data_IF_879630372766
#
_entry.id   IF_879630372766
#
_cell.length_a   1.000
_cell.length_b   1.000
_cell.length_c   1.000
_cell.angle_alpha   90.00
_cell.angle_beta   90.00
_cell.angle_gamma   90.00
#
_symmetry.space_group_name_H-M   'P 1'
#
loop_
_entity.id
_entity.type
_entity.pdbx_description
1 polymer ?
#
# COMPACT_ATOMS: atom_id res chain seq x y z
N UNK A 1 25.65 17.38 4.72
CA UNK A 1 25.39 16.71 3.57
C UNK A 1 24.59 18.10 2.68
N UNK A 2 25.28 18.17 1.31
CA UNK A 2 24.90 19.41 0.28
C UNK A 2 23.80 19.00 -0.24
N UNK A 3 22.98 19.45 -0.12
CA UNK A 3 22.09 19.49 -0.44
C UNK A 3 21.78 19.61 -2.59
N UNK A 4 21.11 18.31 -3.02
CA UNK A 4 21.34 18.73 -4.60
C UNK A 4 20.69 19.57 -5.39
N UNK A 5 20.99 20.49 -5.56
CA UNK A 5 20.54 21.45 -6.31
C UNK A 5 20.12 21.88 -7.97
N UNK A 6 20.98 21.01 -8.10
CA UNK A 6 21.19 20.69 -9.99
C UNK A 6 21.70 19.37 -9.97
N UNK A 7 21.50 18.91 -11.33
CA UNK A 7 21.72 17.72 -11.90
C UNK A 7 22.20 17.97 -13.30
N UNK A 8 22.99 18.50 -14.07
CA UNK A 8 23.20 18.91 -15.09
C UNK A 8 22.22 20.17 -15.63
N UNK A 9 21.46 20.23 -16.44
CA UNK A 9 20.77 21.25 -17.23
C UNK A 9 19.48 21.52 -15.67
N UNK A 10 19.46 20.30 -15.31
CA UNK A 10 18.13 20.13 -14.53
C UNK A 10 18.12 20.86 -13.21
N UNK A 11 17.43 21.93 -12.66
CA UNK A 11 17.15 22.78 -11.49
C UNK A 11 16.35 21.85 -10.97
N UNK A 12 16.97 21.26 -9.82
CA UNK A 12 15.70 20.55 -8.42
C UNK A 12 15.08 21.43 -8.23
N UNK A 13 13.49 21.06 -7.87
CA UNK A 13 12.57 22.20 -6.94
C UNK A 13 12.63 21.78 -5.94
N UNK A 14 11.85 20.27 -5.82
CA UNK A 14 11.70 19.31 -5.03
C UNK A 14 10.92 18.15 -4.69
N UNK A 15 11.36 16.89 -3.37
CA UNK A 15 11.21 15.69 -3.73
C UNK A 15 9.94 15.82 -4.31
N UNK A 16 9.47 14.26 -4.98
CA UNK A 16 8.42 13.75 -5.15
C UNK A 16 7.76 12.49 -4.49
N UNK A 17 9.31 12.03 -4.55
CA UNK A 17 9.10 10.58 -3.50
C UNK A 17 10.28 10.05 -3.70
N UNK A 18 10.61 9.42 -2.59
CA UNK A 18 11.66 8.57 -1.99
C UNK A 18 11.33 7.19 -1.55
N UNK A 19 11.99 6.42 -2.76
CA UNK A 19 11.59 4.72 -3.00
C UNK A 19 12.76 4.16 -2.50
N UNK A 20 12.69 2.28 -2.00
CA UNK A 20 13.86 1.66 -1.54
C UNK A 20 14.97 1.90 -2.68
N UNK A 21 14.96 2.06 -4.08
CA UNK A 21 15.96 2.05 -4.70
C UNK A 21 15.96 3.29 -5.56
N UNK A 22 15.51 3.98 -5.14
CA UNK A 22 15.25 5.64 -6.33
C UNK A 22 14.24 6.80 -4.66
N UNK A 23 15.17 8.05 -5.66
CA UNK A 23 14.61 9.41 -5.07
C UNK A 23 13.84 9.75 -6.62
N UNK A 24 12.73 10.55 -6.73
CA UNK A 24 12.20 11.20 -7.60
C UNK A 24 11.85 12.75 -7.04
N UNK A 25 12.56 13.57 -8.09
CA UNK A 25 12.78 15.12 -7.62
C UNK A 25 11.84 15.99 -8.91
N UNK A 26 10.68 16.94 -8.52
CA UNK A 26 10.20 17.45 -9.44
C UNK A 26 11.78 18.66 -9.81
N UNK A 27 11.86 18.81 -10.71
CA UNK A 27 12.75 19.85 -11.27
C UNK A 27 12.51 20.79 -12.74
N UNK A 28 13.39 21.47 -13.61
CA UNK A 28 12.87 22.44 -14.30
C UNK A 28 14.37 22.25 -15.17
N UNK A 29 13.65 21.96 -16.31
CA UNK A 29 14.80 22.16 -17.79
C UNK A 29 15.14 23.39 -18.30
N UNK A 30 15.99 23.86 -17.71
CA UNK A 30 16.53 25.24 -18.07
C UNK A 30 16.56 25.74 -19.71
N UNK A 31 17.08 24.58 -20.51
CA UNK A 31 17.04 24.68 -21.53
C UNK A 31 15.77 24.72 -22.58
N UNK A 32 14.80 23.87 -22.14
CA UNK A 32 13.69 23.94 -22.56
C UNK A 32 12.87 24.61 -21.92
N UNK A 33 12.87 25.04 -20.92
CA UNK A 33 12.14 25.73 -19.93
C UNK A 33 10.68 24.71 -19.43
N UNK A 34 10.87 23.97 -19.07
CA UNK A 34 9.45 22.93 -18.82
C UNK A 34 10.11 22.17 -17.55
N UNK A 35 8.87 22.09 -17.03
CA UNK A 35 9.27 20.46 -15.31
C UNK A 35 9.36 19.49 -16.50
N UNK A 36 10.22 18.64 -15.25
CA UNK A 36 10.56 17.27 -15.48
C UNK A 36 10.80 16.87 -14.46
N UNK A 37 10.69 15.53 -14.61
CA UNK A 37 10.99 14.48 -13.27
C UNK A 37 12.14 13.71 -13.35
N UNK A 38 12.83 13.69 -12.48
CA UNK A 38 14.32 13.59 -12.36
C UNK A 38 14.18 11.93 -11.23
N UNK A 39 14.45 10.97 -11.70
CA UNK A 39 14.37 9.72 -10.95
C UNK A 39 16.25 9.54 -10.87
N UNK A 40 16.82 9.60 -9.75
CA UNK A 40 17.68 9.18 -9.39
C UNK A 40 18.28 7.59 -8.49
N UNK A 41 18.74 7.00 -8.64
CA UNK A 41 19.45 5.89 -8.06
C UNK A 41 19.85 6.07 -6.70
N UNK A 42 19.46 5.65 -5.50
CA UNK A 42 19.96 6.01 -4.03
C UNK A 42 21.36 5.08 -3.85
N UNK A 43 21.55 6.20 -3.07
CA UNK A 43 23.20 6.07 -2.46
C UNK A 43 23.67 4.71 -2.26
N UNK A 44 22.95 3.88 -1.63
CA UNK A 44 22.78 2.69 -1.01
C UNK A 44 23.03 1.65 -2.13
N UNK A 45 22.13 1.86 -3.29
CA UNK A 45 23.17 0.97 -4.28
C UNK A 45 23.69 1.42 -5.46
N UNK A 46 24.51 2.01 -5.43
CA UNK A 46 25.76 3.11 -6.24
C UNK A 46 26.56 1.99 -6.54
N UNK A 47 27.14 1.34 -5.74
CA UNK A 47 27.99 0.11 -6.37
C UNK A 47 27.49 -0.97 -6.40
N UNK A 48 26.12 -1.17 -6.95
CA UNK A 48 25.64 -2.60 -6.92
C UNK A 48 25.17 -2.80 -8.42
N UNK A 49 25.77 -3.56 -9.19
CA UNK A 49 26.41 -3.08 -11.01
C UNK A 49 24.78 -3.81 -11.41
N UNK A 50 24.45 -4.70 -10.64
CA UNK A 50 23.23 -5.65 -11.19
C UNK A 50 21.66 -4.33 -11.03
N UNK A 51 21.84 -4.30 -9.63
CA UNK A 51 20.53 -2.92 -9.72
C UNK A 51 21.08 -1.69 -10.61
N UNK A 52 22.01 -1.42 -10.56
CA UNK A 52 22.38 -0.14 -11.90
C UNK A 52 22.18 -0.77 -13.19
N UNK A 53 22.18 -1.62 -13.42
CA UNK A 53 21.54 -2.06 -14.94
C UNK A 53 19.96 -2.31 -15.01
N UNK A 54 19.57 -2.60 -13.99
CA UNK A 54 18.08 -2.52 -14.17
C UNK A 54 17.64 -1.25 -14.26
N UNK A 55 17.76 -0.45 -12.96
CA UNK A 55 17.74 0.77 -13.17
C UNK A 55 17.66 1.68 -14.69
N UNK A 56 19.24 1.28 -15.42
CA UNK A 56 18.64 1.58 -16.51
C UNK A 56 18.08 1.30 -18.12
N UNK A 57 18.14 -0.07 -17.41
CA UNK A 57 16.95 -1.03 -18.56
C UNK A 57 15.65 -0.28 -18.08
N UNK A 58 15.47 -0.07 -17.11
CA UNK A 58 13.59 0.35 -16.90
C UNK A 58 13.44 1.69 -17.78
N UNK A 59 14.52 3.01 -18.15
CA UNK A 59 14.19 3.88 -18.63
C UNK A 59 14.18 3.43 -19.79
N UNK A 60 15.55 2.46 -20.50
CA UNK A 60 15.50 1.89 -22.13
C UNK A 60 14.02 1.47 -22.35
N UNK A 61 13.34 0.79 -21.30
CA UNK A 61 12.53 -0.02 -21.82
C UNK A 61 10.65 1.05 -21.81
N UNK A 62 10.44 1.83 -20.73
CA UNK A 62 9.93 2.64 -20.66
C UNK A 62 9.89 3.77 -22.36
N UNK A 63 10.97 4.55 -22.62
CA UNK A 63 11.21 5.03 -23.89
C UNK A 63 10.98 4.28 -25.25
N UNK A 64 11.20 2.72 -25.09
CA UNK A 64 10.86 1.53 -25.84
C UNK A 64 9.22 1.37 -26.23
N UNK A 65 8.33 1.59 -25.06
CA UNK A 65 7.34 1.64 -25.38
C UNK A 65 6.34 2.50 -26.52
N UNK A 66 6.81 3.92 -26.16
CA UNK A 66 6.60 5.17 -26.97
C UNK A 66 5.14 5.72 -27.19
N UNK A 67 4.36 5.11 -25.92
CA UNK A 67 3.09 5.23 -26.02
C UNK A 67 2.54 6.73 -24.70
N UNK A 68 1.30 7.46 -25.20
CA UNK A 68 1.53 8.39 -24.12
C UNK A 68 0.84 8.45 -23.11
N UNK A 69 0.37 6.72 -22.79
CA UNK A 69 0.01 6.19 -21.55
C UNK A 69 0.67 5.62 -20.95
N UNK A 70 2.38 5.82 -21.09
CA UNK A 70 3.30 5.84 -20.61
C UNK A 70 4.04 6.65 -20.42
N UNK A 71 4.35 6.91 -19.01
CA UNK A 71 6.03 7.96 -18.90
C UNK A 71 6.63 7.69 -19.75
N UNK A 72 7.23 8.94 -20.47
CA UNK A 72 8.06 9.44 -21.65
C UNK A 72 9.30 9.88 -20.94
N UNK A 73 10.21 9.05 -20.99
CA UNK A 73 11.74 8.87 -21.06
C UNK A 73 12.62 10.22 -21.80
N UNK A 74 12.82 10.75 -21.45
CA UNK A 74 13.75 11.77 -21.99
C UNK A 74 15.44 11.71 -22.14
N UNK A 75 16.02 11.88 -21.33
CA UNK A 75 17.55 11.63 -20.83
C UNK A 75 17.97 10.65 -20.21
N UNK A 76 18.67 9.89 -20.04
CA UNK A 76 19.61 9.38 -19.23
C UNK A 76 20.78 9.93 -19.04
N UNK A 77 21.38 10.21 -17.37
CA UNK A 77 23.02 10.69 -17.39
C UNK A 77 23.44 9.89 -16.03
N UNK A 78 24.93 10.08 -15.24
CA UNK A 78 25.67 10.42 -14.34
C UNK A 78 25.54 10.93 -13.23
N UNK A 79 25.77 10.97 -12.16
CA UNK A 79 25.91 11.78 -11.42
C UNK A 79 27.23 12.11 -10.84
N UNK A 80 28.47 13.29 -10.59
CA UNK A 80 29.64 12.82 -10.45
C UNK A 80 29.86 11.85 -9.71
N UNK A 81 29.01 11.53 -8.29
CA UNK A 81 29.02 9.93 -7.36
C UNK A 81 29.10 9.04 -8.28
N UNK A 82 28.72 8.62 -9.88
CA UNK A 82 28.35 7.67 -10.20
C UNK A 82 27.31 6.86 -10.33
N UNK A 83 26.67 7.71 -9.61
CA UNK A 83 24.82 6.98 -9.38
C UNK A 83 23.86 7.68 -10.88
N UNK A 84 23.19 6.55 -11.70
CA UNK A 84 22.38 7.19 -12.63
C UNK A 84 21.52 7.42 -12.18
N UNK A 85 21.14 8.45 -13.08
CA UNK A 85 19.67 9.15 -13.09
C UNK A 85 19.06 9.19 -14.93
N UNK A 86 17.79 9.15 -14.53
CA UNK A 86 17.03 9.33 -15.98
C UNK A 86 15.85 10.43 -15.94
N UNK A 87 15.50 11.42 -16.86
CA UNK A 87 14.97 12.23 -16.76
C UNK A 87 13.42 11.89 -17.57
N UNK A 88 12.54 12.15 -16.71
CA UNK A 88 11.22 11.84 -17.70
C UNK A 88 9.59 12.54 -17.89
N UNK A 89 8.71 12.36 -18.12
CA UNK A 89 7.62 13.66 -17.76
C UNK A 89 7.10 13.71 -16.31
N UNK A 90 7.18 14.66 -16.34
CA UNK A 90 6.25 15.13 -14.88
C UNK A 90 4.62 15.29 -15.14
N UNK A 91 4.51 14.54 -14.39
CA UNK A 91 2.98 14.31 -14.33
C UNK A 91 1.98 15.12 -12.95
N UNK A 92 1.57 16.35 -13.36
CA UNK A 92 1.13 17.21 -12.30
C UNK A 92 -0.09 16.62 -11.54
N UNK A 93 -1.21 16.24 -11.97
CA UNK A 93 -1.81 15.71 -11.15
C UNK A 93 -1.66 14.44 -9.94
N UNK A 94 -0.75 14.50 -9.62
CA UNK A 94 -0.06 13.24 -8.64
C UNK A 94 0.01 12.13 -8.82
N UNK A 95 -0.95 10.90 -8.09
CA UNK A 95 -0.94 9.61 -8.39
C UNK A 95 -2.38 8.92 -8.11
N UNK A 96 -3.18 7.85 -8.27
CA UNK A 96 -4.28 7.24 -7.99
C UNK A 96 -4.15 7.05 -6.31
N UNK A 97 -2.99 7.01 -5.78
CA UNK A 97 -2.75 6.69 -4.71
C UNK A 97 -3.53 7.79 -4.05
N UNK A 98 -2.84 9.47 -4.63
CA UNK A 98 -3.27 10.29 -3.86
C UNK A 98 -5.04 11.15 -3.98
N UNK A 99 -5.46 10.36 -5.14
CA UNK A 99 -6.96 10.20 -4.80
C UNK A 99 -7.93 9.99 -3.95
N UNK A 100 -7.23 8.66 -3.58
CA UNK A 100 -7.20 7.59 -2.48
C UNK A 100 -7.83 8.07 -1.11
N UNK A 101 -6.78 9.15 -0.87
CA UNK A 101 -6.53 9.72 0.72
C UNK A 101 -7.92 10.85 0.82
N UNK A 102 -8.76 10.81 -0.17
CA UNK A 102 -10.44 11.36 0.46
C UNK A 102 -11.23 10.15 0.07
N UNK A 103 -10.70 9.25 0.23
CA UNK A 103 -11.74 7.87 0.53
C UNK A 103 -11.78 7.41 -0.92
N UNK A 104 -12.91 6.16 -0.99
CA UNK A 104 -13.23 5.59 -2.39
C UNK A 104 -14.05 6.47 -3.73
N UNK A 105 -13.76 6.52 -4.91
CA UNK A 105 -14.66 6.93 -5.96
C UNK A 105 -15.51 7.07 -6.31
N UNK A 106 -16.56 7.45 -7.00
CA UNK A 106 -17.88 7.47 -7.61
C UNK A 106 -16.99 6.19 -8.81
N UNK A 107 -18.02 5.57 -8.83
CA UNK A 107 -17.31 4.07 -9.59
C UNK A 107 -17.65 4.31 -10.75
N UNK A 108 -17.80 5.02 -11.53
CA UNK A 108 -17.77 5.32 -13.25
C UNK A 108 -16.26 5.61 -12.86
N UNK A 109 -16.03 6.43 -12.36
CA UNK A 109 -15.08 7.45 -12.24
C UNK A 109 -14.04 6.28 -12.10
N UNK A 110 -13.69 5.30 -11.16
CA UNK A 110 -13.16 4.32 -11.03
C UNK A 110 -13.11 3.60 -11.87
N UNK A 111 -13.47 2.99 -12.42
CA UNK A 111 -13.88 1.99 -13.70
C UNK A 111 -13.11 2.86 -14.71
N UNK A 112 -13.37 4.01 -15.19
CA UNK A 112 -12.96 4.81 -16.46
C UNK A 112 -10.94 4.65 -16.03
N UNK A 113 -10.66 5.57 -14.96
CA UNK A 113 -9.29 5.02 -14.32
C UNK A 113 -8.59 4.20 -14.43
N UNK A 114 -9.05 3.18 -14.48
CA UNK A 114 -8.85 1.61 -14.42
C UNK A 114 -8.76 1.33 -15.57
N UNK A 115 -9.79 1.22 -16.63
CA UNK A 115 -9.54 1.51 -17.69
C UNK A 115 -8.63 1.97 -18.81
N UNK A 116 -8.01 3.05 -18.51
CA UNK A 116 -7.20 4.05 -19.15
C UNK A 116 -5.50 3.48 -18.23
N UNK A 117 -5.59 3.18 -17.06
CA UNK A 117 -4.09 2.79 -16.70
C UNK A 117 -3.98 0.86 -17.47
N UNK A 118 -5.47 0.09 -17.51
CA UNK A 118 -5.45 -0.92 -18.48
C UNK A 118 -4.77 -0.61 -19.55
N UNK A 119 -5.41 0.24 -20.26
CA UNK A 119 -4.90 0.25 -22.08
C UNK A 119 -3.40 0.80 -21.92
N UNK A 120 -2.95 1.77 -21.01
CA UNK A 120 -1.63 1.54 -20.58
C UNK A 120 -0.60 0.33 -20.67
N UNK A 121 -0.67 -0.73 -19.58
CA UNK A 121 -0.68 -2.14 -19.73
C UNK A 121 -0.56 -2.48 -21.15
N UNK A 122 -1.72 -2.28 -21.69
CA UNK A 122 -1.83 -2.87 -22.93
C UNK A 122 -0.86 -2.45 -23.52
N UNK A 123 -0.40 -1.27 -24.38
CA UNK A 123 0.68 -1.03 -24.95
C UNK A 123 2.03 -1.09 -24.85
N UNK A 124 2.35 -1.71 -23.62
CA UNK A 124 3.49 -2.29 -22.67
C UNK A 124 3.62 -3.80 -23.26
N UNK A 125 2.42 -4.17 -23.00
CA UNK A 125 2.27 -5.69 -23.69
C UNK A 125 2.36 -5.43 -25.03
N UNK A 126 2.05 -4.59 -25.80
CA UNK A 126 2.29 -5.02 -27.31
C UNK A 126 3.66 -4.64 -27.85
N UNK A 127 4.55 -3.60 -26.79
CA UNK A 127 5.93 -3.80 -26.84
C UNK A 127 6.88 -4.75 -26.13
N UNK A 128 6.10 -6.11 -26.02
CA UNK A 128 6.54 -7.14 -25.34
C UNK A 128 7.03 -7.03 -23.93
N UNK A 129 6.56 -6.09 -22.93
CA UNK A 129 6.83 -5.22 -21.69
C UNK A 129 5.93 -5.71 -20.88
N UNK A 130 6.04 -6.86 -19.55
CA UNK A 130 5.09 -6.75 -18.51
C UNK A 130 5.54 -5.66 -17.33
N UNK A 131 4.79 -5.00 -16.58
CA UNK A 131 4.97 -3.92 -15.69
C UNK A 131 5.51 -4.81 -14.48
N UNK A 132 4.75 -5.31 -14.06
CA UNK A 132 4.88 -6.63 -12.96
C UNK A 132 4.81 -5.71 -11.54
N UNK A 133 4.62 -4.12 -11.52
CA UNK A 133 4.22 -3.52 -9.94
C UNK A 133 3.19 -2.93 -10.50
N UNK A 134 2.34 -2.86 -10.91
CA UNK A 134 0.75 -1.82 -11.12
C UNK A 134 0.21 -1.69 -9.73
N UNK A 135 0.32 -0.47 -9.29
CA UNK A 135 -0.39 0.07 -7.90
C UNK A 135 -0.41 1.21 -8.16
N UNK A 136 -1.98 2.24 -7.46
CA UNK A 136 -1.77 3.02 -7.43
C UNK A 136 -0.90 4.40 -7.45
N UNK A 137 0.30 4.07 -6.33
CA UNK A 137 1.55 4.87 -6.15
C UNK A 137 1.94 4.85 -7.98
N UNK A 138 2.22 3.91 -9.09
CA UNK A 138 3.13 3.51 -10.02
C UNK A 138 1.68 4.24 -11.19
N UNK A 139 0.67 4.62 -11.03
CA UNK A 139 -0.63 5.44 -12.13
C UNK A 139 -0.64 6.78 -11.71
N UNK A 140 0.40 7.21 -12.15
CA UNK A 140 0.21 9.11 -12.46
C UNK A 140 -0.88 9.78 -13.21
N UNK A 141 -1.01 10.69 -12.81
CA UNK A 141 -2.07 11.25 -13.32
C UNK A 141 -1.73 13.04 -13.97
N UNK A 142 -1.83 13.31 -15.09
CA UNK A 142 -1.16 14.76 -15.63
C UNK A 142 -2.53 15.01 -16.43
N UNK A 143 -2.66 16.63 -16.43
CA UNK A 143 -3.85 17.60 -16.92
C UNK A 143 -3.09 17.55 -18.02
N UNK A 144 -4.02 17.15 -19.37
CA UNK A 144 -3.89 17.42 -20.64
C UNK A 144 -4.45 19.01 -20.94
N UNK A 145 -3.75 19.53 -21.99
CA UNK A 145 -4.00 21.00 -22.77
C UNK A 145 -5.36 21.45 -22.43
N UNK A 146 -6.14 20.00 -22.77
CA UNK A 146 -8.05 20.76 -22.96
C UNK A 146 -8.45 20.40 -21.73
N UNK A 147 -7.53 20.25 -20.34
CA UNK A 147 -8.36 19.93 -18.66
C UNK A 147 -9.16 18.83 -18.68
N UNK A 148 -8.69 17.73 -19.27
CA UNK A 148 -9.39 16.50 -19.69
C UNK A 148 -7.89 15.51 -18.64
N UNK A 149 -7.70 14.83 -17.86
CA UNK A 149 -6.98 13.81 -17.16
C UNK A 149 -6.65 12.39 -17.75
N UNK A 150 -5.73 12.69 -18.02
CA UNK A 150 -4.56 11.75 -18.82
C UNK A 150 -3.76 10.87 -18.11
N UNK A 151 -3.83 9.34 -17.67
CA UNK A 151 -3.52 8.45 -16.54
C UNK A 151 -2.19 8.11 -17.67
N UNK A 152 -1.01 7.67 -17.02
CA UNK A 152 0.07 7.27 -16.99
C UNK A 152 0.38 6.06 -16.04
N UNK A 153 1.36 5.38 -16.64
CA UNK A 153 2.00 4.25 -16.01
C UNK A 153 3.44 4.63 -15.90
N UNK A 154 4.27 4.43 -15.00
CA UNK A 154 5.13 4.40 -14.49
C UNK A 154 5.99 3.43 -13.59
N UNK A 155 7.28 3.50 -13.44
CA UNK A 155 8.21 2.53 -12.68
C UNK A 155 7.86 1.25 -12.86
N UNK A 156 8.50 0.74 -13.61
CA UNK A 156 8.36 -0.80 -14.07
C UNK A 156 9.15 -1.69 -12.84
N UNK A 157 8.59 -2.89 -12.76
CA UNK A 157 9.01 -3.84 -11.19
C UNK A 157 10.51 -4.44 -11.73
N UNK A 158 11.40 -3.64 -12.16
CA UNK A 158 12.54 -4.98 -12.80
C UNK A 158 13.48 -4.68 -11.61
N UNK A 159 13.47 -3.67 -10.74
CA UNK A 159 14.59 -3.46 -9.60
C UNK A 159 13.92 -4.17 -8.59
N UNK A 160 12.79 -4.84 -7.99
CA UNK A 160 12.16 -5.56 -7.52
C UNK A 160 12.65 -6.87 -7.52
N UNK A 161 12.21 -7.46 -8.43
CA UNK A 161 13.08 -8.69 -9.31
C UNK A 161 13.92 -9.76 -8.60
N UNK A 162 15.15 -8.47 -7.89
CA UNK A 162 16.36 -8.35 -7.00
C UNK A 162 16.10 -8.37 -5.95
N UNK A 163 14.62 -7.81 -5.25
CA UNK A 163 14.72 -7.75 -3.83
C UNK A 163 13.89 -8.62 -3.28
N UNK A 164 13.29 -9.40 -4.40
CA UNK A 164 12.71 -10.70 -4.28
C UNK A 164 13.61 -12.02 -4.23
N UNK A 165 14.38 -11.90 -5.01
CA UNK A 165 15.99 -13.03 -4.98
C UNK A 165 16.61 -12.45 -3.95
N UNK A 166 16.68 -11.47 -3.19
CA UNK A 166 17.12 -10.97 -2.09
C UNK A 166 16.19 -11.15 -1.19
N UNK A 167 16.40 -11.80 0.19
CA UNK A 167 14.86 -11.56 0.86
C UNK A 167 14.78 -10.68 1.61
N UNK A 168 15.42 -9.23 1.62
CA UNK A 168 15.40 -7.88 2.03
C UNK A 168 14.35 -7.24 1.81
N UNK A 169 13.54 -6.97 1.11
CA UNK A 169 12.17 -6.42 0.89
C UNK A 169 11.20 -6.54 0.18
N UNK A 170 10.13 -7.03 0.64
CA UNK A 170 8.47 -6.59 0.32
C UNK A 170 8.20 -5.69 0.91
N UNK A 171 8.45 -4.65 -0.03
CA UNK A 171 7.86 -3.75 0.57
C UNK A 171 6.28 -3.85 0.32
N UNK A 172 6.07 -3.82 1.65
CA UNK A 172 4.76 -4.18 2.43
C UNK A 172 4.04 -3.44 2.05
N UNK A 173 4.03 -2.43 1.17
CA UNK A 173 2.51 -1.58 0.56
C UNK A 173 2.29 -2.49 -1.05
N UNK A 174 2.85 -3.42 -1.73
CA UNK A 174 2.79 -4.25 -2.81
C UNK A 174 1.82 -5.37 -2.88
N UNK A 175 1.56 -6.21 -1.75
CA UNK A 175 1.49 -7.49 -1.48
C UNK A 175 -0.09 -7.84 -2.42
N UNK A 176 -0.95 -6.74 -1.86
CA UNK A 176 -2.64 -7.09 -1.99
C UNK A 176 -2.71 -7.05 -3.80
N UNK A 177 -1.80 -6.80 -4.79
CA UNK A 177 -1.92 -5.97 -6.11
C UNK A 177 -0.78 -7.08 -6.50
N UNK A 178 -0.20 -8.11 -6.34
CA UNK A 178 0.89 -9.23 -6.54
C UNK A 178 0.26 -10.50 -7.31
N UNK A 179 0.18 -10.63 -8.55
CA UNK A 179 -0.64 -12.16 -8.29
C UNK A 179 0.24 -13.04 -7.48
N UNK A 180 -0.45 -14.34 -7.25
CA UNK A 180 0.09 -15.44 -7.05
C UNK A 180 1.61 -16.38 -7.93
N UNK A 181 1.36 -15.79 -9.18
CA UNK A 181 2.30 -16.69 -9.72
C UNK A 181 3.69 -15.49 -9.85
N UNK A 182 3.76 -14.57 -9.46
CA UNK A 182 4.97 -13.74 -9.19
C UNK A 182 5.15 -13.61 -7.83
N UNK A 183 4.80 -14.65 -6.87
CA UNK A 183 5.54 -15.27 -5.76
C UNK A 183 5.95 -16.68 -6.30
N UNK A 184 5.69 -17.27 -6.94
CA UNK A 184 6.36 -18.49 -7.35
C UNK A 184 7.75 -18.26 -7.84
N UNK A 185 8.19 -19.07 -7.34
CA UNK A 185 10.07 -19.25 -8.11
C UNK A 185 9.65 -19.98 -9.58
N UNK A 186 9.84 -19.98 -10.32
CA UNK A 186 10.00 -20.24 -11.62
C UNK A 186 8.73 -20.05 -12.45
N UNK A 187 7.66 -19.58 -11.80
CA UNK A 187 6.36 -19.28 -12.43
C UNK A 187 6.73 -18.71 -13.90
N UNK A 188 6.39 -18.51 -15.02
CA UNK A 188 6.07 -17.89 -15.66
C UNK A 188 5.33 -16.66 -16.21
N UNK A 189 6.12 -15.74 -15.80
CA UNK A 189 4.95 -14.04 -15.73
C UNK A 189 4.47 -13.73 -16.97
N UNK A 190 3.63 -13.37 -17.23
CA UNK A 190 3.01 -12.98 -18.84
C UNK A 190 2.72 -11.55 -18.90
N UNK A 191 1.46 -10.95 -19.05
CA UNK A 191 0.68 -9.90 -19.55
C UNK A 191 -0.42 -10.01 -18.27
N UNK A 192 -1.14 -11.39 -18.42
CA UNK A 192 -1.77 -11.81 -17.14
C UNK A 192 -2.12 -11.26 -15.82
N UNK A 193 -0.43 -11.34 -15.32
CA UNK A 193 0.12 -10.54 -13.85
C UNK A 193 -0.82 -9.31 -14.29
N UNK A 194 -0.26 -8.07 -15.03
CA UNK A 194 -0.95 -6.88 -14.69
C UNK A 194 -2.01 -6.90 -14.57
N UNK A 195 -2.76 -8.19 -15.24
CA UNK A 195 -4.48 -7.93 -15.04
C UNK A 195 -5.07 -8.22 -13.80
N UNK A 196 -4.05 -8.80 -13.39
CA UNK A 196 -4.97 -9.05 -11.72
C UNK A 196 -4.48 -7.89 -11.25
N UNK A 197 -3.31 -7.11 -10.95
CA UNK A 197 -2.92 -6.07 -10.48
C UNK A 197 -3.51 -4.87 -11.14
N UNK A 198 -3.95 -4.29 -12.27
CA UNK A 198 -5.23 -3.36 -12.79
C UNK A 198 -6.95 -3.98 -11.70
N UNK A 199 -6.58 -5.16 -11.85
CA UNK A 199 -8.11 -5.65 -10.71
C UNK A 199 -7.85 -5.23 -9.66
N UNK A 200 -6.76 -5.53 -8.77
CA UNK A 200 -6.34 -4.87 -7.34
C UNK A 200 -6.91 -3.42 -7.67
N UNK A 201 -6.39 -2.97 -8.58
CA UNK A 201 -6.33 -1.09 -8.31
C UNK A 201 -7.95 -0.91 -8.41
N UNK A 202 -8.53 -1.38 -9.35
CA UNK A 202 -10.15 -1.09 -9.56
C UNK A 202 -10.82 -1.57 -8.56
N UNK A 203 -10.52 -2.39 -7.74
CA UNK A 203 -11.02 -2.85 -6.69
C UNK A 203 -10.99 -1.76 -5.00
N UNK A 204 -9.53 -1.10 -5.36
CA UNK A 204 -9.50 -0.57 -4.00
C UNK A 204 -10.17 0.50 -4.39
N UNK A 205 -10.15 1.51 -6.00
CA UNK A 205 -10.61 2.68 -6.47
C UNK A 205 -11.85 2.72 -5.95
N UNK A 206 -12.57 1.38 -5.77
CA UNK A 206 -14.00 1.28 -5.86
C UNK A 206 -14.16 0.66 -4.60
N UNK A 207 -13.60 0.50 -3.41
CA UNK A 207 -13.61 -0.04 -2.49
C UNK A 207 -13.53 0.62 -1.23
N UNK A 208 -12.26 2.04 -1.47
CA UNK A 208 -10.95 2.15 -0.68
C UNK A 208 -9.86 1.11 -0.29
N UNK A 209 -10.05 0.01 -0.34
CA UNK A 209 -9.48 -1.27 0.54
C UNK A 209 -8.74 -2.01 -0.45
N UNK A 210 -7.83 -2.11 -0.30
CA UNK A 210 -6.60 -3.49 -1.06
C UNK A 210 -7.55 -4.36 -0.38
N UNK A 211 -7.55 -5.46 -2.37
CA UNK A 211 -8.38 -6.89 -2.12
C UNK A 211 -7.57 -7.91 -0.79
N UNK A 212 -8.35 -8.45 -0.17
CA UNK A 212 -7.68 -9.52 0.28
C UNK A 212 -6.77 -10.75 -0.20
N UNK A 213 -5.58 -11.67 0.16
CA UNK A 213 -4.75 -12.74 -0.49
C UNK A 213 -5.92 -13.78 -1.64
N UNK A 214 -5.03 -13.56 -2.47
CA UNK A 214 -5.64 -14.44 -3.54
C UNK A 214 -6.65 -15.62 -3.21
N UNK A 215 -8.12 -15.99 -3.69
CA UNK A 215 -8.60 -16.88 -3.26
C UNK A 215 -9.46 -16.44 -2.03
N UNK A 216 -9.10 -15.63 -1.61
CA UNK A 216 -9.94 -14.92 -0.15
C UNK A 216 -10.69 -13.34 -0.44
N UNK A 217 -10.80 -13.11 -1.63
CA UNK A 217 -11.18 -11.82 -2.12
C UNK A 217 -12.45 -11.34 -1.85
N UNK A 218 -12.74 -10.36 -0.75
CA UNK A 218 -14.33 -10.28 -0.36
C UNK A 218 -14.89 -9.60 -1.57
N UNK A 219 -15.99 -10.18 -1.90
CA UNK A 219 -16.72 -9.25 -3.06
C UNK A 219 -17.22 -8.13 -3.04
N UNK A 220 -16.57 -7.03 -4.13
CA UNK A 220 -16.77 -5.27 -3.80
C UNK A 220 -18.04 -5.05 -3.51
N UNK A 221 -18.82 -5.76 -4.26
CA UNK A 221 -20.44 -5.11 -3.90
C UNK A 221 -21.11 -4.97 -2.38
N UNK A 222 -20.19 -6.06 -1.43
CA UNK A 222 -20.69 -6.01 0.04
C UNK A 222 -19.43 -5.03 0.88
N UNK A 223 -18.69 -4.16 -0.37
CA UNK A 223 -18.09 -3.23 0.76
C UNK A 223 -18.84 -1.95 -0.31
N UNK A 224 -18.90 -2.37 -1.13
CA UNK A 224 -19.45 -0.97 -1.77
C UNK A 224 -21.42 -1.22 -2.64
N UNK A 225 -22.05 -1.37 -2.06
CA UNK A 225 -23.61 -2.06 -2.43
C UNK A 225 -24.08 -0.92 -3.51
N UNK A 226 -23.57 -0.21 -3.76
CA UNK A 226 -24.10 0.39 -5.21
C UNK A 226 -23.30 0.43 -6.56
N UNK A 227 -22.46 -0.85 -6.28
CA UNK A 227 -21.61 -1.62 -7.02
C UNK A 227 -22.44 -2.36 -7.73
N UNK A 228 -22.37 -2.22 -9.34
CA UNK A 228 -23.16 -3.06 -10.20
C UNK A 228 -22.75 -4.55 -10.03
N UNK A 229 -23.56 -5.62 -10.48
CA UNK A 229 -23.13 -6.76 -10.69
C UNK A 229 -22.35 -7.46 -11.55
N UNK A 230 -22.39 -6.32 -12.71
CA UNK A 230 -21.25 -6.46 -13.76
C UNK A 230 -20.62 -6.09 -13.75
N UNK A 231 -19.86 -4.87 -12.94
CA UNK A 231 -18.79 -4.41 -12.52
C UNK A 231 -17.59 -4.61 -11.91
N UNK A 232 -18.59 -5.77 -10.27
CA UNK A 232 -18.02 -6.71 -9.64
C UNK A 232 -17.50 -7.95 -9.78
N UNK A 233 -18.27 -8.77 -11.37
CA UNK A 233 -17.64 -9.49 -11.85
C UNK A 233 -16.64 -9.26 -12.64
N UNK A 234 -16.70 -8.46 -13.52
CA UNK A 234 -15.30 -7.82 -13.98
C UNK A 234 -14.05 -7.82 -13.59
N UNK A 235 -14.20 -6.96 -11.84
CA UNK A 235 -13.15 -6.89 -11.14
C UNK A 235 -12.67 -8.33 -10.57
N UNK A 236 -13.58 -9.05 -9.82
CA UNK A 236 -13.40 -10.76 -9.65
C UNK A 236 -12.60 -11.34 -10.64
N UNK A 237 -13.17 -11.12 -11.90
CA UNK A 237 -12.93 -12.09 -12.85
C UNK A 237 -11.33 -11.68 -12.82
N UNK A 238 -10.78 -10.38 -13.04
CA UNK A 238 -9.51 -10.16 -12.92
C UNK A 238 -8.51 -10.60 -11.91
N UNK A 239 -9.19 -10.38 -10.76
CA UNK A 239 -8.43 -11.27 -9.27
C UNK A 239 -8.61 -12.60 -9.02
N UNK A 240 -9.39 -13.03 -10.23
CA UNK A 240 -9.26 -15.00 -10.03
C UNK A 240 -7.61 -15.25 -10.05
N UNK A 241 -7.44 -16.25 -9.24
CA UNK A 241 -5.90 -16.32 -8.74
C UNK A 241 -4.99 -17.66 -10.15
N UNK A 242 -6.33 -18.34 -10.62
CA UNK A 242 -5.83 -19.01 -11.67
C UNK A 242 -5.68 -17.98 -13.00
N UNK A 243 -4.49 -17.44 -13.51
CA UNK A 243 -4.47 -16.62 -14.95
C UNK A 243 -5.16 -17.18 -15.99
N UNK A 244 -5.56 -18.45 -16.26
CA UNK A 244 -6.03 -19.12 -17.41
C UNK A 244 -7.66 -18.21 -17.59
N UNK A 245 -8.27 -18.17 -16.03
CA UNK A 245 -9.46 -17.67 -15.85
C UNK A 245 -9.74 -15.84 -15.85
N UNK A 246 -8.28 -15.37 -15.94
CA UNK A 246 -8.24 -13.97 -15.92
C UNK A 246 -8.95 -13.41 -17.16
N UNK A 247 -9.37 -12.11 -17.15
CA UNK A 247 -9.20 -11.57 -18.64
C UNK A 247 -7.76 -11.88 -19.56
N UNK A 248 -8.46 -12.32 -21.08
CA UNK A 248 -7.19 -12.48 -21.81
C UNK A 248 -5.69 -11.78 -21.87
N UNK A 249 -6.19 -10.48 -21.61
CA UNK A 249 -5.36 -9.04 -21.56
C UNK A 249 -5.85 -8.34 -21.12
N UNK A 250 -4.87 -7.28 -21.14
CA UNK A 250 -5.22 -5.80 -20.21
C UNK A 250 -5.51 -4.96 -21.11
N UNK A 251 -6.34 -4.76 -22.51
CA UNK A 251 -6.75 -4.07 -23.59
C UNK A 251 -8.57 -4.97 -23.34
N UNK A 252 -8.36 -6.19 -23.39
CA UNK A 252 -9.93 -6.79 -23.27
C UNK A 252 -10.61 -6.21 -21.96
N UNK A 253 -10.01 -6.35 -20.83
CA UNK A 253 -10.08 -5.63 -19.65
C UNK A 253 -10.42 -4.09 -19.40
N UNK A 254 -10.21 -3.51 -20.06
CA UNK A 254 -10.05 -1.83 -20.24
C UNK A 254 -11.12 -1.80 -20.81
N UNK A 255 -11.72 -2.88 -22.00
CA UNK A 255 -12.91 -2.18 -23.17
C UNK A 255 -14.46 -2.73 -22.37
N UNK A 256 -14.37 -4.13 -21.29
CA UNK A 256 -15.14 -4.38 -20.43
C UNK A 256 -15.40 -2.42 -19.73
N UNK A 257 -14.47 -2.41 -18.86
CA UNK A 257 -14.41 -1.31 -17.72
C UNK A 257 -15.15 0.09 -18.59
N UNK A 258 -14.54 0.34 -19.58
CA UNK A 258 -15.09 1.41 -20.00
C UNK A 258 -16.56 0.90 -20.69
N UNK A 259 -16.87 0.11 -21.26
CA UNK A 259 -18.89 -0.75 -21.37
C UNK A 259 -19.27 -0.23 -20.34
N UNK A 260 -18.83 -1.19 -19.11
CA UNK A 260 -19.60 -0.53 -17.71
C UNK A 260 -19.56 0.80 -17.10
N UNK A 261 -18.13 1.87 -17.42
CA UNK A 261 -18.24 3.35 -17.26
C UNK A 261 -19.43 4.26 -17.83
N UNK A 262 -19.46 3.45 -19.34
CA UNK A 262 -20.51 4.68 -20.20
C UNK A 262 -21.63 5.10 -19.45
N UNK A 263 -22.33 6.18 -19.81
CA UNK A 263 -23.44 6.71 -19.26
C UNK A 263 -24.46 5.51 -19.66
N UNK A 264 -25.02 5.02 -18.73
CA UNK A 264 -26.33 4.05 -19.53
C UNK A 264 -27.82 5.45 -19.90
N UNK A 265 -27.47 5.06 -21.26
CA UNK A 265 -28.19 6.12 -22.05
C UNK A 265 -29.56 5.32 -21.82
N UNK A 266 -30.59 6.03 -21.55
CA UNK A 266 -31.78 5.84 -21.28
C UNK A 266 -32.48 5.50 -22.81
N UNK A 267 -32.63 3.64 -22.45
CA UNK A 267 -33.45 3.31 -24.11
C UNK A 267 -34.51 4.13 -23.44
N UNK A 268 -35.25 5.29 -24.35
CA UNK A 268 -36.18 5.71 -24.04
C UNK A 268 -36.85 4.65 -25.28
N UNK A 269 -37.62 3.38 -25.51
CA UNK A 269 -38.28 3.23 -26.03
C UNK A 269 -39.24 2.15 -25.46
N UNK A 270 -40.47 2.35 -24.75
CA UNK A 270 -41.56 1.41 -24.32
C UNK A 270 -42.64 2.49 -23.81
N UNK A 271 -43.74 2.70 -24.54
CA UNK A 271 -44.89 2.71 -24.61
C UNK A 271 -45.18 3.34 -22.35
N UNK A 272 -45.20 4.73 -22.48
CA UNK A 272 -45.96 5.00 -21.33
C UNK A 272 -47.71 4.80 -21.00
N UNK A 273 -48.06 3.24 -21.01
CA UNK A 273 -48.97 3.58 -20.01
C UNK A 273 -50.04 3.46 -18.69
N UNK A 274 -49.85 4.98 -18.63
CA UNK A 274 -50.31 5.59 -17.78
C UNK A 274 -51.87 4.55 -16.65
N UNK A 275 -51.17 3.77 -15.62
CA UNK A 275 -52.22 3.39 -14.80
C UNK A 275 -51.77 4.08 -13.30
N UNK A 276 -52.69 5.15 -13.18
CA UNK A 276 -52.99 5.63 -11.68
C UNK A 276 -53.80 4.43 -11.12
N UNK A 277 -53.33 4.24 -9.82
CA UNK A 277 -53.24 3.09 -8.69
C UNK A 277 -53.26 4.13 -7.54
N UNK A 278 -54.36 4.84 -6.66
CA UNK A 278 -54.43 5.53 -5.77
C UNK A 278 -53.44 4.58 -4.51
N UNK A 279 -52.30 5.21 -3.95
CA UNK A 279 -51.75 5.02 -2.78
C UNK A 279 -52.54 4.43 -1.70
N UNK A 280 -53.08 3.40 -1.13
CA UNK A 280 -53.80 3.21 0.01
C UNK A 280 -53.29 3.62 1.01
N UNK A 281 -53.83 3.92 2.15
CA UNK A 281 -53.29 4.04 3.51
C UNK A 281 -52.49 3.71 4.56
N UNK A 282 -52.43 2.13 3.66
CA UNK A 282 -51.46 0.87 4.34
C UNK A 282 -49.63 1.22 3.61
N UNK A 283 -49.44 2.22 2.43
CA UNK A 283 -48.35 2.35 2.30
C UNK A 283 -47.84 3.40 3.32
N UNK A 284 -48.53 4.33 4.27
CA UNK A 284 -47.97 5.43 4.73
C UNK A 284 -47.50 4.60 6.13
N UNK A 285 -48.64 4.22 6.77
CA UNK A 285 -48.13 3.45 8.10
C UNK A 285 -46.94 2.27 7.80
N UNK A 286 -46.38 1.68 6.71
CA UNK A 286 -45.46 0.73 6.50
C UNK A 286 -43.67 2.13 6.16
N UNK A 287 -44.38 3.57 5.82
CA UNK A 287 -43.19 4.16 5.75
C UNK A 287 -42.85 4.94 7.23
N UNK A 288 -44.19 5.07 7.77
CA UNK A 288 -44.13 5.41 9.38
C UNK A 288 -43.23 4.14 10.29
N UNK A 289 -43.67 2.81 10.55
CA UNK A 289 -42.67 2.35 10.81
C UNK A 289 -41.04 1.73 10.31
N UNK A 290 -40.98 1.60 9.19
CA UNK A 290 -39.44 2.19 8.51
C UNK A 290 -38.83 3.24 9.30
N UNK A 291 -39.49 4.36 8.99
CA UNK A 291 -38.87 5.45 9.70
C UNK A 291 -38.60 5.21 11.16
N UNK A 292 -39.44 5.00 11.91
CA UNK A 292 -39.41 4.37 13.22
C UNK A 292 -37.67 3.27 13.63
N UNK A 293 -38.01 2.58 12.49
CA UNK A 293 -36.97 1.65 12.92
C UNK A 293 -35.46 2.22 12.25
N UNK A 294 -35.71 2.87 11.60
CA UNK A 294 -34.28 3.95 11.38
C UNK A 294 -33.87 4.91 12.38
N UNK A 295 -35.26 5.59 12.85
CA UNK A 295 -34.46 6.65 13.78
C UNK A 295 -34.00 5.32 15.71
N UNK A 296 -34.91 4.27 15.60
CA UNK A 296 -34.10 2.89 16.93
C UNK A 296 -32.70 2.79 16.22
N UNK A 297 -32.15 2.42 14.79
CA UNK A 297 -30.99 2.12 14.58
C UNK A 297 -30.13 3.35 14.96
N UNK A 298 -30.20 4.37 14.02
CA UNK A 298 -29.70 5.87 14.91
C UNK A 298 -29.41 6.14 16.28
N UNK A 299 -30.27 5.87 16.52
CA UNK A 299 -30.01 6.08 18.45
C UNK A 299 -29.53 5.09 19.00
N UNK A 300 -29.43 4.01 18.86
CA UNK A 300 -28.83 2.56 19.11
C UNK A 300 -26.83 2.66 18.52
N UNK A 301 -26.89 2.56 17.47
CA UNK A 301 -25.78 3.56 17.00
C UNK A 301 -25.31 4.77 17.54
N UNK A 302 -25.86 5.72 17.77
CA UNK A 302 -25.06 6.77 18.47
C UNK A 302 -25.03 6.20 19.64
N UNK A 303 -25.83 5.53 20.76
CA UNK A 303 -25.51 4.92 21.94
C UNK A 303 -24.33 3.87 22.45
N UNK A 304 -24.16 3.27 21.20
CA UNK A 304 -22.87 2.73 20.60
C UNK A 304 -21.34 2.99 20.30
N UNK A 305 -21.39 4.27 20.55
CA UNK A 305 -20.09 5.13 20.19
C UNK A 305 -18.99 4.76 20.89
N UNK A 306 -17.77 3.58 20.54
CA UNK A 306 -16.93 3.09 21.74
C UNK A 306 -16.08 4.48 22.40
N UNK A 307 -16.47 4.77 23.31
CA UNK A 307 -15.73 5.90 24.25
C UNK A 307 -14.64 5.92 24.05
N UNK A 308 -13.67 7.01 23.46
CA UNK A 308 -12.16 7.27 23.05
C UNK A 308 -11.19 6.38 23.95
N UNK A 309 -11.51 5.66 24.50
CA UNK A 309 -10.48 4.66 25.68
C UNK A 309 -10.69 2.99 25.43
N UNK A 310 -11.39 3.02 24.60
CA UNK A 310 -11.67 0.97 23.78
C UNK A 310 -10.16 0.45 24.03
N UNK A 311 -9.88 -0.73 24.13
CA UNK A 311 -8.63 -1.13 23.74
C UNK A 311 -9.40 -2.69 22.60
N UNK A 312 -8.38 -2.86 21.36
CA UNK A 312 -8.87 -4.23 20.92
C UNK A 312 -7.89 -4.70 20.41
N UNK A 313 -8.19 -6.33 20.54
CA UNK A 313 -7.48 -7.53 20.69
C UNK A 313 -7.31 -7.49 18.86
N UNK A 314 -5.86 -7.81 18.19
CA UNK A 314 -5.19 -7.83 17.24
C UNK A 314 -4.42 -9.11 17.01
N UNK A 315 -4.66 -9.96 16.25
CA UNK A 315 -3.84 -11.34 15.91
C UNK A 315 -3.19 -11.52 15.06
N UNK A 316 -2.02 -12.17 14.67
CA UNK A 316 -1.64 -12.18 13.43
C UNK A 316 -2.37 -13.45 12.62
N UNK A 317 -1.89 -13.67 11.22
CA UNK A 317 -2.92 -14.45 10.32
C UNK A 317 -2.21 -15.96 10.58
N UNK A 318 -1.75 -16.55 11.34
CA UNK A 318 -1.39 -17.67 11.97
C UNK A 318 -2.46 -18.32 13.08
N UNK A 319 -2.36 -16.96 13.91
CA UNK A 319 -3.22 -16.54 15.22
C UNK A 319 -2.40 -17.52 16.81
N UNK A 320 -0.94 -17.18 15.91
CA UNK A 320 -0.34 -17.55 17.53
C UNK A 320 0.11 -16.59 18.30
N UNK A 321 0.30 -14.95 17.68
CA UNK A 321 0.51 -14.03 18.12
C UNK A 321 -1.06 -13.13 18.47
N UNK A 322 -1.08 -12.59 19.43
CA UNK A 322 -2.22 -11.33 19.73
C UNK A 322 -2.26 -10.61 20.87
N UNK A 323 -2.40 -9.32 20.53
CA UNK A 323 -1.80 -8.28 21.34
C UNK A 323 -3.31 -7.54 21.59
N UNK A 324 -3.62 -6.62 22.74
CA UNK A 324 -4.34 -5.40 22.86
C UNK A 324 -3.54 -4.15 22.55
N UNK A 325 -4.63 -3.47 21.55
CA UNK A 325 -3.54 -2.37 21.54
C UNK A 325 -5.17 -1.00 21.43
N UNK A 326 -4.91 0.74 21.85
CA UNK A 326 -5.31 1.38 21.73
C UNK A 326 -6.18 1.48 20.41
N UNK A 327 -8.07 1.30 20.63
CA UNK A 327 -8.88 1.25 19.52
C UNK A 327 -8.30 2.01 18.44
N UNK A 328 -7.79 2.99 18.58
CA UNK A 328 -7.15 4.58 17.27
C UNK A 328 -6.15 3.98 17.02
N UNK A 329 -5.22 2.55 17.51
CA UNK A 329 -4.36 2.40 16.63
C UNK A 329 -4.35 1.16 15.85
N UNK A 330 -5.48 0.53 15.95
CA UNK A 330 -6.38 -0.54 15.24
C UNK A 330 -7.12 0.06 13.69
N UNK A 331 -6.66 1.30 13.20
CA UNK A 331 -6.93 1.09 12.00
C UNK A 331 -6.76 0.11 10.70
N UNK A 332 -4.81 -0.13 10.71
CA UNK A 332 -4.41 -0.62 9.76
C UNK A 332 -3.64 -1.65 10.14
N UNK A 333 -3.90 -3.12 10.16
CA UNK A 333 -3.12 -3.95 10.62
C UNK A 333 -2.70 -5.04 9.38
N UNK A 334 -1.32 -5.19 9.70
CA UNK A 334 -0.28 -6.03 8.68
C UNK A 334 0.13 -7.57 9.97
N UNK A 335 -0.77 -8.64 9.24
CA UNK A 335 -0.71 -9.90 10.22
C UNK A 335 0.47 -10.75 9.52
N UNK A 336 0.90 -10.49 8.37
CA UNK A 336 0.94 -11.79 7.31
C UNK A 336 2.76 -12.21 8.11
N UNK A 337 3.01 -12.41 9.20
CA UNK A 337 4.56 -11.93 9.60
C UNK A 337 5.54 -11.70 9.45
N UNK A 338 6.41 -11.79 9.61
CA UNK A 338 7.75 -10.81 9.85
C UNK A 338 9.53 -11.66 9.58
N UNK A 339 10.42 -10.93 9.07
CA UNK A 339 11.62 -11.58 8.66
C UNK A 339 12.74 -11.80 10.74
N UNK A 340 12.74 -12.08 10.93
CA UNK A 340 13.48 -11.97 12.29
C UNK A 340 15.06 -11.08 11.42
N UNK A 341 15.71 -11.82 10.00
CA UNK A 341 16.79 -10.61 9.81
C UNK A 341 16.90 -9.53 10.00
N UNK A 342 15.15 -8.88 9.59
CA UNK A 342 15.75 -7.33 9.77
C UNK A 342 16.24 -6.80 11.25
N UNK A 343 16.26 -7.49 12.19
CA UNK A 343 16.79 -7.18 13.52
C UNK A 343 18.14 -7.89 13.53
N UNK A 344 18.83 -8.47 12.34
CA UNK A 344 20.36 -9.50 12.70
C UNK A 344 20.07 -10.35 13.29
N UNK A 345 19.20 -11.05 13.21
CA UNK A 345 18.99 -12.18 13.84
C UNK A 345 18.69 -13.44 12.43
N UNK A 346 19.13 -14.93 12.44
CA UNK A 346 19.02 -15.54 11.60
C UNK A 346 17.73 -15.31 10.72
N UNK A 347 17.57 -15.91 9.06
CA UNK A 347 16.52 -15.52 8.40
C UNK A 347 15.59 -16.35 8.60
N UNK A 348 14.21 -15.99 8.23
CA UNK A 348 13.24 -16.71 7.90
C UNK A 348 12.24 -16.11 8.30
N UNK A 349 11.02 -16.78 7.85
CA UNK A 349 9.43 -16.13 8.18
C UNK A 349 9.05 -17.22 9.51
N UNK A 350 8.70 -15.56 10.65
CA UNK A 350 8.18 -16.19 11.85
C UNK A 350 6.76 -15.09 11.75
N UNK A 351 6.07 -15.78 12.76
CA UNK A 351 4.93 -15.20 13.22
C UNK A 351 5.20 -13.74 13.52
N UNK A 352 4.13 -12.91 13.30
CA UNK A 352 4.25 -11.35 13.75
C UNK A 352 3.24 -10.29 13.11
N UNK A 353 3.08 -9.12 13.66
CA UNK A 353 1.95 -8.19 13.63
C UNK A 353 2.53 -7.19 13.16
N UNK A 354 2.36 -6.08 12.44
CA UNK A 354 1.90 -4.43 13.00
C UNK A 354 0.74 -3.87 13.05
N UNK A 355 0.52 -3.10 14.15
CA UNK A 355 -0.78 -2.72 14.23
C UNK A 355 -0.53 -0.92 13.87
N UNK A 356 -1.26 -0.08 13.44
CA UNK A 356 -1.09 1.12 13.21
C UNK A 356 -1.91 2.37 12.94
N UNK A 357 -2.06 3.28 13.36
CA UNK A 357 -2.94 4.32 12.54
C UNK A 357 -2.94 4.68 10.97
N UNK A 358 -1.29 4.59 11.08
CA UNK A 358 -1.28 4.73 9.35
C UNK A 358 0.10 3.80 9.27
N UNK A 359 -0.13 2.73 8.69
CA UNK A 359 0.85 1.51 7.95
C UNK A 359 2.11 1.95 7.49
N UNK A 360 1.73 3.35 6.08
CA UNK A 360 2.75 3.24 4.80
C UNK A 360 3.68 4.36 5.75
N UNK A 361 3.66 5.06 6.95
CA UNK A 361 4.40 5.93 7.57
C UNK A 361 5.03 5.09 8.95
N UNK A 362 4.44 3.78 8.59
CA UNK A 362 5.62 2.72 9.94
C UNK A 362 7.31 2.38 9.75
N UNK A 363 7.38 2.44 8.34
CA UNK A 363 8.87 2.20 7.99
C UNK A 363 9.72 3.38 7.96
N UNK A 364 9.14 4.65 8.33
CA UNK A 364 10.24 5.75 8.25
C UNK A 364 10.23 5.86 10.09
N UNK A 365 11.31 5.74 10.41
CA UNK A 365 11.71 6.01 11.94
C UNK A 365 10.97 7.25 12.37
N UNK A 366 11.31 8.69 11.62
CA UNK A 366 11.21 9.96 11.39
C UNK A 366 9.72 10.51 11.80
N UNK A 367 9.18 9.38 11.05
CA UNK A 367 7.69 9.72 11.14
C UNK A 367 6.68 9.64 12.31
N UNK A 368 6.03 10.45 12.68
CA UNK A 368 5.05 10.33 14.23
C UNK A 368 3.92 9.42 13.67
N UNK A 369 3.59 8.19 14.30
CA UNK A 369 3.06 7.38 14.09
C UNK A 369 2.87 6.85 15.48
N UNK A 370 1.25 6.13 15.85
CA UNK A 370 0.77 5.38 16.72
C UNK A 370 0.74 3.88 16.25
N UNK A 371 1.46 3.06 16.83
CA UNK A 371 1.01 1.61 17.05
C UNK A 371 2.30 0.67 17.41
N UNK A 372 1.95 -0.60 17.08
CA UNK A 372 2.66 -1.76 17.99
C UNK A 372 3.61 -2.74 16.46
N UNK A 373 4.51 -2.94 16.96
CA UNK A 373 4.87 -4.10 15.87
C UNK A 373 5.41 -5.51 16.87
N UNK A 374 4.56 -6.65 16.44
CA UNK A 374 5.36 -8.16 17.81
C UNK A 374 5.62 -8.94 16.84
N UNK A 375 6.88 -9.48 17.14
CA UNK A 375 8.06 -10.32 15.84
C UNK A 375 7.61 -11.57 16.64
N UNK A 376 8.12 -12.93 16.66
CA UNK A 376 8.56 -13.89 17.11
C UNK A 376 9.23 -14.19 16.75
N UNK A 377 10.41 -14.81 17.09
CA UNK A 377 11.54 -15.41 17.16
C UNK A 377 11.70 -17.03 18.04
N UNK A 378 12.20 -18.00 17.08
CA UNK A 378 12.48 -19.10 17.70
C UNK A 378 14.10 -19.50 17.27
N UNK A 379 14.76 -18.93 16.47
CA UNK A 379 16.38 -18.66 16.75
C UNK A 379 16.53 -17.30 17.10
N UNK A 380 17.83 -17.27 17.72
CA UNK A 380 18.63 -16.23 17.90
C UNK A 380 18.47 -15.37 19.45
N UNK A 381 19.69 -14.54 19.66
CA UNK A 381 19.64 -13.57 20.81
C UNK A 381 18.51 -12.30 20.49
N UNK A 382 17.30 -12.22 20.89
CA UNK A 382 16.19 -10.91 20.55
C UNK A 382 16.72 -9.84 21.76
N UNK A 383 17.20 -10.45 22.81
CA UNK A 383 17.72 -9.53 23.62
C UNK A 383 19.22 -8.50 23.26
N UNK A 384 20.37 -9.32 22.65
CA UNK A 384 21.50 -8.95 22.62
C UNK A 384 21.06 -7.72 21.43
N UNK A 385 20.17 -8.12 20.50
CA UNK A 385 19.74 -7.45 19.17
C UNK A 385 19.24 -5.94 19.56
N UNK A 386 17.99 -6.03 20.45
CA UNK A 386 17.40 -5.04 20.67
C UNK A 386 18.53 -4.18 21.79
N UNK A 387 19.36 -4.93 22.79
CA UNK A 387 20.24 -3.99 23.46
C UNK A 387 21.63 -3.11 22.58
N UNK A 388 21.56 -3.90 21.55
CA UNK A 388 22.50 -2.94 20.28
C UNK A 388 21.68 -2.00 19.35
N UNK A 389 20.05 -1.71 19.39
CA UNK A 389 19.37 -0.50 18.75
C UNK A 389 19.86 0.38 19.23
N UNK A 390 19.73 1.61 18.07
CA UNK A 390 20.19 2.93 18.20
C UNK A 390 18.77 3.84 17.28
N UNK A 391 18.31 4.28 18.00
CA UNK A 391 18.01 5.61 16.64
C UNK A 391 17.81 6.83 16.20
N UNK A 392 18.55 6.88 15.53
CA UNK A 392 19.36 8.65 14.95
C UNK A 392 18.02 9.37 15.09
N UNK A 393 18.53 10.50 15.70
CA UNK A 393 17.67 11.79 16.03
C UNK A 393 16.45 11.50 16.88
N UNK A 394 16.50 10.46 18.01
CA UNK A 394 15.71 10.41 19.11
C UNK A 394 17.01 10.45 20.56
N UNK A 395 16.41 10.95 21.28
CA UNK A 395 17.13 10.77 22.73
C UNK A 395 17.11 9.54 23.40
N UNK A 396 17.78 8.64 23.93
CA UNK A 396 18.03 7.65 24.40
C UNK A 396 17.51 8.22 26.48
N UNK A 397 15.98 7.61 26.33
CA UNK A 397 15.39 7.96 27.94
C UNK A 397 15.67 6.76 29.16
N UNK A 398 16.47 5.85 28.76
CA UNK A 398 17.06 4.75 29.42
C UNK A 398 16.44 3.39 29.12
N UNK A 399 16.63 2.29 30.17
CA UNK A 399 16.12 0.77 30.04
C UNK A 399 15.58 0.83 31.69
N UNK A 400 14.33 -0.04 31.54
CA UNK A 400 13.76 -0.98 32.59
C UNK A 400 13.86 -2.60 32.46
N UNK A 401 13.58 -3.30 33.16
CA UNK A 401 13.06 -4.86 33.46
C UNK A 401 11.31 -4.40 33.15
N UNK A 402 11.03 -5.38 32.58
CA UNK A 402 9.71 -6.33 32.59
C UNK A 402 9.33 -7.53 32.90
N UNK A 403 8.30 -7.67 33.58
CA UNK A 403 8.11 -9.12 34.47
C UNK A 403 6.70 -8.49 34.10
N UNK A 404 5.86 -9.85 33.93
CA UNK A 404 4.33 -10.42 33.67
C UNK A 404 4.11 -11.66 34.34
N UNK A 405 3.33 -12.40 33.90
CA UNK A 405 3.30 -14.03 34.17
C UNK A 405 3.54 -14.75 33.53
N UNK A 406 3.24 -14.39 32.36
CA UNK A 406 3.87 -15.07 31.02
C UNK A 406 5.27 -15.09 30.28
N UNK A 407 5.79 -13.52 30.58
CA UNK A 407 7.36 -12.83 29.70
C UNK A 407 7.79 -12.32 31.10
N UNK A 408 9.09 -11.88 30.85
CA UNK A 408 10.38 -11.25 31.68
C UNK A 408 11.07 -10.84 30.16
N UNK A 409 11.80 -9.26 30.77
CA UNK A 409 12.92 -8.99 29.48
C UNK A 409 13.40 -7.91 30.25
N UNK A 410 13.64 -6.70 28.83
CA UNK A 410 13.85 -5.61 29.20
C UNK A 410 13.11 -4.68 28.07
N UNK A 411 12.63 -3.70 28.45
CA UNK A 411 12.20 -2.25 27.31
C UNK A 411 13.24 -1.01 27.70
N UNK A 412 13.53 -0.57 26.23
CA UNK A 412 14.48 0.42 26.06
C UNK A 412 13.25 0.84 25.45
N UNK A 413 13.74 2.89 26.19
CA UNK A 413 12.83 4.11 25.20
C UNK A 413 13.57 5.37 24.85
N UNK A 414 13.06 5.97 24.00
CA UNK A 414 13.67 7.21 22.91
C UNK A 414 12.04 7.73 23.03
N UNK A 415 12.73 9.05 23.68
CA UNK A 415 12.22 10.09 23.52
C UNK A 415 12.98 11.70 22.49
N UNK A 416 11.38 12.06 22.07
CA UNK A 416 12.09 13.32 21.40
C UNK A 416 12.51 12.63 19.86
N UNK A 417 11.80 11.95 19.60
CA UNK A 417 12.53 11.97 17.87
C UNK A 417 11.91 13.19 17.09
N UNK A 418 11.90 12.71 15.67
CA UNK A 418 11.58 13.84 14.76
C UNK A 418 10.14 13.61 15.03
N UNK A 419 9.33 14.83 14.30
CA UNK A 419 7.44 14.61 15.01
C UNK A 419 7.06 14.75 16.28
N UNK A 420 8.69 14.77 17.68
CA UNK A 420 7.88 15.17 18.81
C UNK A 420 7.90 13.76 19.49
N UNK A 421 7.77 12.41 18.63
CA UNK A 421 7.22 10.85 19.01
C UNK A 421 8.36 10.41 19.90
N UNK A 422 8.13 9.09 20.39
CA UNK A 422 8.99 8.14 21.07
C UNK A 422 8.63 6.94 20.62
N UNK A 423 9.71 5.71 20.96
CA UNK A 423 10.38 4.68 20.58
C UNK A 423 10.43 3.89 21.55
N UNK A 424 9.46 3.02 21.80
CA UNK A 424 10.17 1.79 23.02
C UNK A 424 10.22 0.23 21.95
N UNK A 425 11.35 -0.67 22.20
CA UNK A 425 11.74 -1.43 22.11
C UNK A 425 12.41 -2.83 23.05
N UNK A 426 11.41 -3.90 23.31
CA UNK A 426 11.21 -4.60 24.26
C UNK A 426 12.03 -6.01 23.61
N UNK A 427 12.76 -6.51 24.01
CA UNK A 427 12.91 -8.23 24.19
C UNK A 427 12.52 -9.35 25.70
N UNK A 428 11.89 -9.99 25.03
CA UNK A 428 10.52 -10.85 25.79
C UNK A 428 11.47 -12.23 25.38
N UNK A 429 11.56 -12.65 26.86
CA UNK A 429 10.96 -14.11 27.01
C UNK A 429 10.02 -15.09 27.92
N UNK A 430 10.04 -16.04 27.56
CA UNK A 430 8.87 -16.65 28.34
C UNK A 430 9.39 -17.02 30.00
N UNK A 431 8.59 -16.42 30.77
CA UNK A 431 8.74 -16.51 32.52
C UNK A 431 8.97 -18.19 32.92
N UNK A 432 8.43 -19.00 31.91
CA UNK A 432 9.10 -20.55 32.71
C UNK A 432 9.27 -20.86 31.45
N UNK A 433 10.78 -21.37 31.88
CA UNK A 433 11.91 -22.18 30.96
C UNK A 433 12.88 -21.19 29.44
N UNK A 434 13.83 -21.23 29.43
CA UNK A 434 14.62 -20.50 28.35
C UNK A 434 14.58 -21.44 27.28
N UNK A 435 13.52 -22.44 27.26
CA UNK A 435 14.09 -22.76 25.27
C UNK A 435 12.43 -22.36 24.64
N UNK A 436 11.62 -21.53 24.88
CA UNK A 436 10.40 -21.23 23.43
C UNK A 436 11.09 -19.89 23.41
N UNK A 437 9.83 -19.52 22.19
CA UNK A 437 10.43 -18.55 21.39
C UNK A 437 10.50 -16.96 22.21
N UNK A 438 11.49 -16.07 21.49
CA UNK A 438 11.46 -14.27 21.93
C UNK A 438 11.07 -14.22 21.37
N UNK A 439 9.95 -12.84 21.90
CA UNK A 439 9.19 -11.79 21.50
C UNK A 439 9.99 -10.92 21.47
N UNK A 440 10.47 -10.29 20.33
CA UNK A 440 10.58 -9.16 19.82
C UNK A 440 9.48 -7.92 19.78
N UNK A 441 9.04 -6.77 20.45
CA UNK A 441 7.91 -6.13 20.87
C UNK A 441 8.65 -4.29 20.15
N UNK A 442 8.34 -3.40 19.47
CA UNK A 442 8.28 -2.59 19.13
C UNK A 442 7.13 -1.35 19.28
N UNK A 443 7.12 -0.29 20.05
CA UNK A 443 5.85 0.28 19.94
C UNK A 443 6.35 2.04 19.94
N UNK A 444 5.33 2.53 19.04
CA UNK A 444 5.95 4.03 18.80
C UNK A 444 4.50 4.76 19.32
N UNK A 445 4.62 6.20 19.20
CA UNK A 445 3.98 7.05 19.65
C UNK A 445 3.91 8.24 19.29
N UNK A 446 2.94 9.39 18.89
CA UNK A 446 2.91 10.22 18.90
C UNK A 446 2.72 10.95 20.46
N UNK A 447 3.64 12.20 20.92
CA UNK A 447 3.71 12.43 22.28
C UNK A 447 3.99 11.78 23.26
N UNK A 448 4.25 12.19 24.54
CA UNK A 448 4.53 11.83 26.17
C UNK A 448 3.77 10.48 26.78
N UNK A 449 2.50 10.04 26.37
CA UNK A 449 1.73 9.00 26.81
C UNK A 449 2.31 7.47 26.64
N UNK A 450 2.59 6.85 27.73
CA UNK A 450 3.11 4.93 27.61
C UNK A 450 2.25 4.43 27.82
N UNK A 451 1.99 4.02 26.51
CA UNK A 451 1.17 2.49 26.18
C UNK A 451 2.16 1.15 26.30
N UNK A 452 2.91 1.46 26.49
CA UNK A 452 3.96 -0.64 26.18
C UNK A 452 3.86 -0.65 27.13
N UNK A 453 3.20 -0.93 28.65
CA UNK A 453 3.24 -1.56 29.75
C UNK A 453 1.76 -2.00 29.45
N UNK A 454 0.49 -1.76 28.71
CA UNK A 454 -0.49 -2.23 28.75
C UNK A 454 -0.48 -3.26 27.54
N UNK A 455 0.48 -2.94 26.24
CA UNK A 455 0.53 -3.98 24.98
C UNK A 455 1.16 -5.02 25.55
N UNK A 456 2.41 -5.13 26.46
CA UNK A 456 3.08 -6.15 26.54
C UNK A 456 2.84 -7.06 27.75
N UNK A 457 1.59 -6.30 28.56
CA UNK A 457 0.91 -7.46 29.61
C UNK A 457 0.04 -7.81 28.89
N UNK A 458 -1.00 -7.58 27.87
CA UNK A 458 -1.45 -7.93 26.98
C UNK A 458 -1.21 -9.34 25.79
N UNK A 459 0.47 -9.25 25.61
CA UNK A 459 0.85 -10.34 24.98
C UNK A 459 0.72 -11.62 25.17
N UNK A 460 0.06 -12.64 23.89
CA UNK A 460 -0.25 -13.55 23.99
C UNK A 460 1.03 -14.90 22.99
N UNK A 461 1.04 -15.37 22.80
CA UNK A 461 1.51 -16.17 22.01
C UNK A 461 1.21 -17.73 22.24
N UNK A 462 1.13 -18.12 21.53
CA UNK A 462 0.42 -19.78 21.70
C UNK A 462 0.96 -20.70 20.39
#
# INVERSE_FOLDING_TARGET
MHSLERIGRYRLQRRLGTGAFATVWLAHDEELDAPVAVKVLAENWAHRLDVRERFLSEARLLRRAGSSRVVQVYDIGELPDSRPYFVMEYADGGTLAGLLTAGPLPVRRALALTASAARGAAALHEAGIVHRDIKPTNVLLHTAPDGGLRVLLADLGLAKSLAQASVLTLAAGSAGYQPPEQAEPGAGIDARADVYSLGAVGYELVTGTVPGPPGKVVPPGRLRPDLGADAERALLRALEPDRERRWPGAQAFADELDRLAAPTGRRTGGRLDAVRRPLGARALALAAVAAAVAAALVVTLVLHRPGSGGRTEVRDATGRVSVEVPAGWARQLRDSGWDPHALGLPAGHQPGLVVAGDLSRWPDMGAGVDGVFVGLSEHGDVNARVNALTHTGCHYAGSRSFTSADWHGRVRAWKGCPDGGSVTESALVPAEGSTGPQVYVQVRRRGDGDATEGVLRSLRVT
#
